data_IF_559060035001
#
_entry.id   IF_559060035001
#
_cell.length_a   1.000
_cell.length_b   1.000
_cell.length_c   1.000
_cell.angle_alpha   90.00
_cell.angle_beta   90.00
_cell.angle_gamma   90.00
#
_symmetry.space_group_name_H-M   'P 1'
#
loop_
_entity.id
_entity.type
_entity.pdbx_description
1 polymer ?
#
# COMPACT_ATOMS: atom_id res chain seq x y z
N UNK A 1 -29.04 18.51 -7.45
CA UNK A 1 -29.32 17.20 -7.57
C UNK A 1 -28.63 16.18 -8.36
N UNK A 2 -29.55 15.06 -8.72
CA UNK A 2 -28.78 13.90 -9.31
C UNK A 2 -29.13 14.19 -10.50
N UNK A 3 -27.73 13.81 -11.68
CA UNK A 3 -27.87 14.23 -13.49
C UNK A 3 -29.05 13.75 -13.98
N UNK A 4 -29.97 14.38 -14.67
CA UNK A 4 -31.25 14.28 -15.28
C UNK A 4 -30.98 13.30 -16.03
N UNK A 5 -29.20 13.33 -16.89
CA UNK A 5 -29.29 12.31 -17.51
C UNK A 5 -28.83 10.85 -16.93
N UNK A 6 -28.59 10.88 -16.18
CA UNK A 6 -27.87 9.48 -15.46
C UNK A 6 -29.66 9.00 -15.23
N UNK A 7 -30.24 9.37 -14.52
CA UNK A 7 -31.66 8.83 -14.42
C UNK A 7 -31.93 8.04 -15.72
N UNK A 8 -32.22 8.64 -16.59
CA UNK A 8 -32.92 8.64 -17.87
C UNK A 8 -32.09 7.07 -18.47
N UNK A 9 -30.60 7.03 -18.21
CA UNK A 9 -30.16 6.27 -18.85
C UNK A 9 -30.18 5.47 -18.25
N UNK A 10 -30.32 4.99 -16.73
CA UNK A 10 -30.82 3.96 -16.02
C UNK A 10 -32.06 3.41 -16.32
N UNK A 11 -32.85 4.06 -16.38
CA UNK A 11 -34.36 3.98 -16.64
C UNK A 11 -34.57 2.98 -18.26
N UNK A 12 -33.83 4.19 -18.97
CA UNK A 12 -34.61 3.16 -19.88
C UNK A 12 -33.43 2.08 -20.73
N UNK A 13 -32.00 1.83 -19.85
CA UNK A 13 -30.84 0.78 -20.62
C UNK A 13 -31.03 -0.29 -19.25
N UNK A 14 -32.04 -1.13 -19.29
CA UNK A 14 -32.07 -2.02 -18.34
C UNK A 14 -31.54 -3.59 -18.55
N UNK A 15 -30.67 -3.20 -19.72
CA UNK A 15 -29.68 -4.40 -20.21
C UNK A 15 -28.37 -3.98 -20.02
N UNK A 16 -28.20 -2.72 -19.58
CA UNK A 16 -26.54 -2.20 -19.45
C UNK A 16 -25.65 -3.30 -18.02
N UNK A 17 -24.80 -3.90 -18.88
CA UNK A 17 -24.22 -4.46 -17.51
C UNK A 17 -23.02 -3.67 -16.91
N UNK A 18 -22.40 -2.36 -17.79
CA UNK A 18 -21.10 -1.75 -17.81
C UNK A 18 -21.95 -0.14 -17.50
N UNK A 19 -21.38 0.48 -16.26
CA UNK A 19 -21.64 2.07 -16.52
C UNK A 19 -20.55 2.51 -16.04
N UNK A 20 -19.79 3.55 -17.21
CA UNK A 20 -18.57 3.84 -16.17
C UNK A 20 -18.59 5.32 -16.46
N UNK A 21 -18.76 6.21 -15.07
CA UNK A 21 -18.31 7.54 -14.99
C UNK A 21 -17.35 8.40 -14.29
N UNK A 22 -16.24 7.72 -14.66
CA UNK A 22 -15.30 7.78 -13.90
C UNK A 22 -14.48 9.02 -14.23
N UNK A 23 -14.19 10.31 -13.51
CA UNK A 23 -14.07 11.91 -14.25
C UNK A 23 -14.60 12.44 -13.87
N UNK A 24 -16.29 12.11 -13.92
CA UNK A 24 -17.16 13.17 -14.28
C UNK A 24 -17.09 13.26 -13.17
N UNK A 25 -17.91 15.06 -13.10
CA UNK A 25 -17.88 15.87 -11.33
C UNK A 25 -19.47 16.01 -11.03
N UNK A 26 -19.64 14.75 -10.98
CA UNK A 26 -21.26 13.28 -10.32
C UNK A 26 -20.94 13.49 -8.50
N UNK A 27 -22.02 14.42 -8.17
CA UNK A 27 -22.28 14.27 -6.62
C UNK A 27 -22.86 13.50 -6.47
N UNK A 28 -24.02 13.32 -7.12
CA UNK A 28 -25.56 12.01 -6.44
C UNK A 28 -25.97 11.34 -7.33
N UNK A 29 -25.42 9.80 -7.31
CA UNK A 29 -26.26 8.82 -8.10
C UNK A 29 -27.48 8.36 -8.13
N UNK A 30 -29.05 8.72 -9.00
CA UNK A 30 -29.93 8.37 -8.79
C UNK A 30 -30.79 6.90 -8.43
N UNK A 31 -31.80 6.93 -7.21
CA UNK A 31 -32.57 5.94 -6.98
C UNK A 31 -32.20 4.80 -8.65
N UNK A 32 -32.54 5.06 -9.20
CA UNK A 32 -32.95 4.49 -10.73
C UNK A 32 -32.06 3.48 -11.13
N UNK A 33 -30.22 3.80 -10.58
CA UNK A 33 -29.74 2.71 -10.46
C UNK A 33 -29.83 1.54 -9.96
N UNK A 34 -30.42 0.91 -8.86
CA UNK A 34 -31.55 -0.43 -8.60
C UNK A 34 -32.06 -0.68 -9.83
N UNK A 35 -32.53 -0.27 -10.64
CA UNK A 35 -33.38 -1.01 -12.16
C UNK A 35 -31.97 -1.45 -13.04
N UNK A 36 -31.11 -1.23 -12.91
CA UNK A 36 -30.08 -1.67 -13.95
C UNK A 36 -29.31 -3.08 -13.20
N UNK A 37 -30.50 -3.80 -12.72
CA UNK A 37 -29.71 -5.17 -12.15
C UNK A 37 -29.24 -6.17 -12.88
N UNK A 38 -28.87 -5.97 -14.29
CA UNK A 38 -27.91 -6.98 -15.07
C UNK A 38 -26.46 -6.14 -15.61
N UNK A 39 -26.45 -4.96 -13.88
CA UNK A 39 -24.91 -4.07 -14.44
C UNK A 39 -24.27 -5.24 -13.21
N UNK A 40 -22.88 -5.11 -14.21
CA UNK A 40 -21.76 -6.06 -13.82
C UNK A 40 -20.07 -5.30 -12.87
N UNK A 41 -20.28 -3.67 -13.60
CA UNK A 41 -19.53 -2.73 -13.52
C UNK A 41 -20.43 -1.53 -13.25
N UNK A 42 -19.70 -0.68 -11.90
CA UNK A 42 -20.15 0.44 -11.75
C UNK A 42 -19.07 1.38 -11.26
N UNK A 43 -18.26 2.08 -12.66
CA UNK A 43 -17.47 2.80 -12.27
C UNK A 43 -17.72 4.37 -12.00
N UNK A 44 -17.20 5.19 -10.46
CA UNK A 44 -16.79 5.89 -10.39
C UNK A 44 -15.52 7.04 -9.59
N UNK A 45 -14.73 6.09 -10.30
CA UNK A 45 -13.30 6.59 -9.46
C UNK A 45 -12.89 8.33 -9.96
N UNK A 46 -12.38 8.95 -8.89
CA UNK A 46 -11.89 10.22 -9.28
C UNK A 46 -13.63 10.82 -9.80
N UNK A 47 -14.71 10.55 -9.11
CA UNK A 47 -16.02 11.33 -9.21
C UNK A 47 -16.16 12.28 -7.36
N UNK A 48 -17.51 13.13 -8.12
CA UNK A 48 -17.31 13.75 -6.23
C UNK A 48 -19.19 13.32 -5.76
N UNK A 49 -19.17 11.65 -5.94
CA UNK A 49 -20.56 11.05 -5.15
C UNK A 49 -20.30 11.10 -4.15
N UNK A 50 -20.61 11.44 -3.08
CA UNK A 50 -20.53 11.78 -1.73
C UNK A 50 -21.48 10.36 -0.67
N UNK A 51 -22.27 9.47 -1.24
CA UNK A 51 -22.98 8.98 -0.97
C UNK A 51 -23.61 8.06 -1.90
N UNK A 52 -23.99 6.49 -1.90
CA UNK A 52 -24.70 5.72 -2.74
C UNK A 52 -26.15 5.69 -2.34
N UNK A 53 -27.12 5.50 -3.19
CA UNK A 53 -28.46 5.45 -2.67
C UNK A 53 -28.54 3.84 -2.31
N UNK A 54 -29.80 3.63 -1.42
CA UNK A 54 -29.95 2.30 -0.95
C UNK A 54 -30.96 1.30 -1.82
N UNK A 55 -31.11 2.13 -3.26
CA UNK A 55 -31.27 0.92 -4.11
C UNK A 55 -30.14 0.31 -4.70
N UNK A 56 -28.85 0.61 -4.65
CA UNK A 56 -27.45 -0.26 -4.60
C UNK A 56 -27.74 -1.72 -4.34
N UNK A 57 -28.38 -2.00 -3.70
CA UNK A 57 -28.92 -3.40 -2.80
C UNK A 57 -29.40 -4.06 -4.24
N UNK A 58 -30.02 -3.68 -4.78
CA UNK A 58 -30.76 -4.16 -5.81
C UNK A 58 -29.86 -4.67 -7.11
N UNK A 59 -28.44 -4.44 -7.10
CA UNK A 59 -27.18 -4.74 -7.96
C UNK A 59 -26.95 -6.37 -7.67
N UNK A 60 -27.78 -6.92 -7.88
CA UNK A 60 -27.77 -8.54 -7.34
C UNK A 60 -26.15 -8.97 -8.60
N UNK A 61 -25.94 -8.49 -9.17
CA UNK A 61 -25.22 -8.83 -10.24
C UNK A 61 -23.71 -8.26 -10.79
N UNK A 62 -23.49 -7.43 -9.73
CA UNK A 62 -22.68 -6.40 -9.55
C UNK A 62 -21.55 -6.88 -9.65
N UNK A 63 -20.36 -6.97 -10.27
CA UNK A 63 -19.18 -7.74 -9.46
C UNK A 63 -18.06 -6.60 -9.35
N UNK A 64 -17.82 -5.07 -10.01
CA UNK A 64 -16.95 -4.16 -9.73
C UNK A 64 -17.65 -2.95 -9.28
N UNK A 65 -17.45 -2.38 -8.18
CA UNK A 65 -17.68 -1.33 -7.66
C UNK A 65 -16.12 -0.23 -7.66
N UNK A 66 -16.33 0.74 -7.86
CA UNK A 66 -15.19 1.25 -7.84
C UNK A 66 -15.80 2.95 -7.47
N UNK A 67 -14.91 3.20 -6.42
CA UNK A 67 -15.45 4.74 -6.12
C UNK A 67 -14.29 5.22 -5.28
N UNK A 68 -12.82 4.45 -5.65
CA UNK A 68 -11.63 4.82 -5.72
C UNK A 68 -11.59 6.83 -5.87
N UNK A 69 -10.79 7.33 -4.93
CA UNK A 69 -10.53 8.99 -4.84
C UNK A 69 -12.20 9.65 -5.09
N UNK A 70 -13.73 8.96 -4.46
CA UNK A 70 -14.55 9.85 -4.04
C UNK A 70 -14.60 10.06 -3.18
N UNK A 71 -15.55 11.24 -3.09
CA UNK A 71 -16.13 11.40 -1.97
C UNK A 71 -17.15 11.04 -0.86
N UNK A 72 -16.95 9.97 -0.66
CA UNK A 72 -17.66 9.10 -0.65
C UNK A 72 -17.27 8.36 1.17
N UNK A 73 -18.15 8.67 1.85
CA UNK A 73 -17.53 8.47 3.45
C UNK A 73 -18.07 7.31 4.24
N UNK A 74 -19.79 7.23 3.44
CA UNK A 74 -20.14 5.69 3.81
C UNK A 74 -20.98 5.21 3.05
N UNK A 75 -20.72 3.73 2.89
CA UNK A 75 -21.54 2.85 2.10
C UNK A 75 -22.56 2.46 2.58
N UNK A 76 -24.07 2.48 1.96
CA UNK A 76 -25.16 2.29 2.04
C UNK A 76 -25.54 0.40 3.14
N UNK A 77 -26.24 0.51 4.10
CA UNK A 77 -26.24 -1.13 4.40
C UNK A 77 -26.64 -2.12 3.74
N UNK A 78 -27.10 -1.75 3.04
CA UNK A 78 -27.29 -2.66 1.67
C UNK A 78 -26.40 -3.43 0.69
N UNK A 79 -25.07 -2.41 1.08
CA UNK A 79 -23.94 -2.82 0.14
C UNK A 79 -23.38 -4.51 0.84
N UNK A 80 -23.59 -5.05 1.74
CA UNK A 80 -23.51 -6.61 2.23
C UNK A 80 -24.29 -7.64 1.35
N UNK A 81 -25.33 -7.10 0.78
CA UNK A 81 -26.10 -7.60 0.02
C UNK A 81 -25.77 -8.60 -1.60
N UNK A 82 -24.51 -7.16 -2.09
CA UNK A 82 -23.81 -7.81 -3.44
C UNK A 82 -23.22 -9.13 -3.08
N UNK A 83 -23.99 -9.89 -3.03
CA UNK A 83 -23.06 -11.37 -2.81
C UNK A 83 -22.15 -11.73 -4.25
N UNK A 84 -22.10 -11.32 -4.92
CA UNK A 84 -21.52 -11.50 -6.53
C UNK A 84 -20.29 -10.45 -6.52
N UNK A 85 -20.11 -9.74 -5.51
CA UNK A 85 -19.13 -8.44 -5.72
C UNK A 85 -17.82 -9.16 -5.74
N UNK A 86 -16.99 -8.37 -6.44
CA UNK A 86 -15.51 -9.34 -6.51
C UNK A 86 -14.30 -8.34 -5.91
N UNK A 87 -14.92 -6.88 -6.06
CA UNK A 87 -13.49 -5.60 -6.12
C UNK A 87 -14.58 -4.54 -5.48
N UNK A 88 -14.57 -4.29 -4.72
CA UNK A 88 -14.61 -3.13 -4.21
C UNK A 88 -13.43 -1.88 -3.95
N UNK A 89 -13.60 -1.08 -4.52
CA UNK A 89 -12.69 0.18 -4.42
C UNK A 89 -13.13 1.62 -3.89
N UNK A 90 -12.87 1.66 -2.28
CA UNK A 90 -13.37 2.71 -1.92
C UNK A 90 -12.08 3.76 -1.17
N UNK A 91 -10.94 3.33 -1.92
CA UNK A 91 -9.48 3.98 -0.69
C UNK A 91 -9.90 5.61 -1.45
N UNK A 92 -9.10 6.42 -0.78
CA UNK A 92 -9.11 7.96 -0.86
C UNK A 92 -7.78 8.30 -0.14
N UNK A 93 -6.75 8.79 -0.92
CA UNK A 93 -5.83 9.42 -0.70
C UNK A 93 -5.31 10.81 -0.41
N UNK A 94 -5.45 11.40 0.62
CA UNK A 94 -4.83 12.41 1.22
C UNK A 94 -4.01 13.23 0.79
N UNK A 95 -2.43 12.17 1.53
CA UNK A 95 -1.29 12.68 1.12
C UNK A 95 -0.36 11.69 0.32
N UNK A 96 -0.63 11.95 -1.10
CA UNK A 96 0.01 11.02 -2.17
C UNK A 96 1.72 11.04 -2.14
N UNK A 97 2.05 12.15 -0.86
CA UNK A 97 3.55 12.31 -1.17
C UNK A 97 4.34 11.68 0.12
N UNK A 98 3.40 10.89 1.26
CA UNK A 98 3.73 10.28 2.20
C UNK A 98 4.18 10.67 3.36
N UNK A 99 3.94 12.11 4.00
CA UNK A 99 4.45 13.57 4.61
C UNK A 99 4.07 12.76 5.96
N UNK A 100 2.91 12.43 5.88
CA UNK A 100 2.07 11.79 7.43
C UNK A 100 1.90 10.07 7.14
N UNK A 101 1.41 9.96 8.52
CA UNK A 101 1.08 8.68 8.60
C UNK A 101 -0.53 8.52 7.95
N UNK A 102 -1.17 9.14 8.35
CA UNK A 102 -2.57 9.29 7.58
C UNK A 102 -2.45 9.63 6.35
N UNK A 103 -1.85 8.87 5.34
CA UNK A 103 -1.62 9.45 3.89
C UNK A 103 -3.23 8.83 3.01
N UNK A 104 -3.79 8.60 4.07
CA UNK A 104 -5.00 8.20 3.16
C UNK A 104 -6.30 8.18 4.17
N UNK A 105 -7.81 7.51 3.80
CA UNK A 105 -8.50 6.99 4.75
C UNK A 105 -9.02 5.97 3.65
N UNK A 106 -10.10 4.62 4.61
CA UNK A 106 -10.60 3.70 4.35
C UNK A 106 -12.21 4.18 4.34
N UNK A 107 -13.03 3.30 4.54
CA UNK A 107 -14.66 3.51 4.87
C UNK A 107 -15.05 2.50 5.76
N UNK A 108 -15.89 2.27 6.89
CA UNK A 108 -16.24 1.16 7.50
C UNK A 108 -17.69 0.46 6.40
N UNK A 109 -17.14 -0.84 6.37
CA UNK A 109 -17.70 -1.42 5.88
C UNK A 109 -19.20 -2.11 6.78
N UNK A 110 -20.64 -1.94 6.93
CA UNK A 110 -21.91 -2.39 7.85
C UNK A 110 -21.70 -3.36 8.31
N UNK A 111 -22.36 -3.95 9.43
CA UNK A 111 -22.60 -5.77 9.74
C UNK A 111 -22.72 -6.14 8.80
N UNK A 112 -22.09 -7.39 8.67
CA UNK A 112 -22.40 -8.43 7.63
C UNK A 112 -21.01 -8.60 6.49
N UNK A 113 -20.23 -7.91 6.38
CA UNK A 113 -18.62 -7.81 5.65
C UNK A 113 -18.61 -9.57 5.29
N UNK A 114 -19.00 -10.51 5.85
CA UNK A 114 -18.51 -11.83 5.69
C UNK A 114 -19.56 -12.50 5.20
N UNK A 115 -20.95 -11.76 4.47
CA UNK A 115 -21.88 -11.93 3.04
C UNK A 115 -21.06 -11.75 2.29
N UNK A 116 -20.26 -11.41 1.36
CA UNK A 116 -18.93 -11.03 0.82
C UNK A 116 -18.12 -11.64 0.41
N UNK A 117 -18.62 -12.87 0.55
CA UNK A 117 -17.91 -14.17 0.34
C UNK A 117 -16.98 -14.59 -1.17
N UNK A 118 -17.27 -13.99 -2.54
CA UNK A 118 -16.50 -14.12 -3.63
C UNK A 118 -15.68 -12.51 -3.65
N UNK A 119 -15.37 -11.83 -2.57
CA UNK A 119 -14.74 -10.70 -2.47
C UNK A 119 -13.32 -10.83 -2.54
N UNK A 120 -12.67 -10.72 -4.03
CA UNK A 120 -11.23 -10.65 -4.14
C UNK A 120 -10.03 -9.81 -3.68
N UNK A 121 -11.03 -8.44 -4.19
CA UNK A 121 -10.35 -7.13 -3.45
C UNK A 121 -11.34 -6.22 -3.06
N UNK A 122 -10.32 -5.91 -1.74
CA UNK A 122 -11.09 -4.87 -0.76
C UNK A 122 -9.99 -4.09 -0.96
N UNK A 123 -10.05 -2.95 -1.39
CA UNK A 123 -9.15 -1.48 -0.83
C UNK A 123 -9.92 -0.42 -0.13
N UNK A 124 -9.26 -0.81 0.95
CA UNK A 124 -9.89 0.76 2.32
C UNK A 124 -10.92 0.44 3.11
N UNK A 125 -10.49 -0.97 3.58
CA UNK A 125 -11.12 -1.15 4.89
C UNK A 125 -10.87 -0.45 6.24
N UNK A 126 -12.06 -0.01 7.15
CA UNK A 126 -11.24 0.18 8.55
C UNK A 126 -11.64 -0.67 9.44
N UNK A 127 -10.68 -0.67 10.08
CA UNK A 127 -10.42 -1.80 11.15
C UNK A 127 -11.24 -1.29 12.31
N UNK A 128 -12.63 -1.90 12.37
CA UNK A 128 -13.40 -2.29 13.71
C UNK A 128 -13.73 -3.34 14.14
N UNK A 129 -13.94 -3.58 15.38
CA UNK A 129 -14.24 -4.48 15.67
C UNK A 129 -15.14 -5.52 15.46
N UNK A 130 -16.42 -4.78 14.84
CA UNK A 130 -17.81 -5.23 14.20
C UNK A 130 -17.59 -6.13 12.97
N UNK A 131 -16.33 -5.35 11.78
CA UNK A 131 -16.01 -6.02 10.68
C UNK A 131 -15.02 -6.69 11.03
N UNK A 132 -14.04 -6.17 11.84
CA UNK A 132 -12.57 -7.35 11.77
C UNK A 132 -12.92 -8.74 12.18
N UNK A 133 -14.43 -8.67 13.00
CA UNK A 133 -14.96 -10.19 13.39
C UNK A 133 -15.22 -11.46 12.07
N UNK A 134 -15.68 -10.92 11.07
CA UNK A 134 -16.11 -11.47 10.06
C UNK A 134 -14.96 -11.06 8.77
N UNK A 135 -14.01 -10.91 8.87
CA UNK A 135 -13.08 -10.77 8.08
C UNK A 135 -12.45 -11.97 7.50
N UNK A 136 -12.17 -13.09 8.21
CA UNK A 136 -11.95 -14.83 7.88
C UNK A 136 -12.77 -14.70 7.24
N UNK A 137 -14.05 -14.73 7.31
CA UNK A 137 -14.70 -15.07 6.25
C UNK A 137 -14.40 -15.27 4.63
N UNK A 138 -13.78 -13.98 4.52
CA UNK A 138 -13.51 -13.34 2.57
C UNK A 138 -12.40 -14.52 2.27
N UNK A 139 -12.72 -15.50 1.92
CA UNK A 139 -11.85 -16.66 1.73
C UNK A 139 -10.98 -16.49 0.12
N UNK A 140 -12.02 -16.15 -0.32
CA UNK A 140 -11.64 -15.60 -1.74
C UNK A 140 -10.43 -14.65 -2.20
N UNK A 141 -9.65 -13.40 -0.79
CA UNK A 141 -9.40 -12.20 -1.30
C UNK A 141 -7.79 -12.64 -1.62
N UNK A 142 -7.78 -11.97 -2.75
CA UNK A 142 -6.25 -11.76 -3.46
C UNK A 142 -5.52 -10.14 -2.58
N UNK A 143 -6.06 -9.22 -2.55
CA UNK A 143 -5.58 -7.73 -2.60
C UNK A 143 -6.62 -7.22 -1.19
N UNK A 144 -5.78 -7.32 -0.01
CA UNK A 144 -7.03 -6.43 1.01
C UNK A 144 -5.68 -5.07 1.24
N UNK A 145 -6.29 -3.92 1.69
CA UNK A 145 -5.89 -2.87 2.29
C UNK A 145 -6.83 -2.39 3.84
N UNK A 146 -6.02 -2.27 4.67
CA UNK A 146 -6.76 -1.95 6.04
C UNK A 146 -6.55 -0.97 6.84
N UNK A 147 -6.92 -0.04 6.88
CA UNK A 147 -6.72 1.43 7.65
C UNK A 147 -7.09 1.47 9.04
N UNK A 148 -6.76 2.72 9.58
CA UNK A 148 -6.91 2.67 10.76
C UNK A 148 -6.48 1.48 11.90
N UNK A 149 -5.69 0.87 12.09
CA UNK A 149 -5.37 -0.44 12.58
C UNK A 149 -4.89 -0.04 13.91
N UNK A 150 -4.97 -0.76 14.69
CA UNK A 150 -4.20 -0.21 16.12
C UNK A 150 -4.17 -1.99 16.81
N UNK A 151 -2.83 -1.37 17.49
CA UNK A 151 -2.38 -2.76 18.51
C UNK A 151 -2.92 -3.59 18.46
N UNK A 152 -4.04 -3.67 19.14
CA UNK A 152 -5.35 -4.68 19.89
C UNK A 152 -5.85 -5.70 18.76
N UNK A 153 -5.90 -4.84 17.60
CA UNK A 153 -6.49 -5.28 16.59
C UNK A 153 -5.72 -6.46 15.83
N UNK A 154 -4.15 -6.75 15.94
CA UNK A 154 -3.18 -7.41 15.07
C UNK A 154 -3.36 -8.86 15.07
N UNK A 155 -3.37 -9.39 16.76
CA UNK A 155 -3.98 -10.91 16.92
C UNK A 155 -5.62 -10.97 15.92
N UNK A 156 -6.77 -10.55 16.12
CA UNK A 156 -7.58 -11.19 15.01
C UNK A 156 -7.50 -10.79 14.21
N UNK A 157 -6.57 -9.82 13.09
CA UNK A 157 -6.78 -9.71 11.74
C UNK A 157 -5.18 -10.93 11.51
N UNK A 158 -4.58 -11.51 12.36
CA UNK A 158 -3.18 -12.25 11.86
C UNK A 158 -4.40 -13.85 11.70
N UNK A 159 -5.26 -13.93 12.33
CA UNK A 159 -5.99 -15.02 12.57
C UNK A 159 -7.18 -15.27 11.46
N UNK A 160 -7.45 -13.64 10.88
CA UNK A 160 -8.71 -14.05 9.89
C UNK A 160 -7.46 -14.07 8.56
N UNK A 161 -6.17 -13.90 8.92
CA UNK A 161 -5.27 -13.80 7.61
C UNK A 161 -5.28 -15.17 7.04
N UNK A 162 -5.05 -15.91 7.70
CA UNK A 162 -4.46 -17.46 8.03
C UNK A 162 -5.95 -17.79 7.15
N UNK A 163 -6.88 -18.02 6.96
CA UNK A 163 -8.16 -18.05 6.01
C UNK A 163 -8.13 -17.35 4.58
N UNK A 164 -7.49 -16.84 4.10
CA UNK A 164 -6.90 -16.01 2.78
C UNK A 164 -6.17 -16.77 2.16
N UNK A 165 -5.97 -17.72 1.66
CA UNK A 165 -5.44 -18.78 0.65
C UNK A 165 -4.50 -18.19 -0.22
N UNK A 166 -5.57 -17.15 -1.11
CA UNK A 166 -4.79 -16.33 -2.24
C UNK A 166 -4.43 -14.91 -1.92
N UNK A 167 -4.04 -15.02 -0.88
CA UNK A 167 -3.73 -13.62 -0.22
C UNK A 167 -2.52 -13.32 -1.30
N UNK A 168 -2.32 -12.10 -1.87
CA UNK A 168 -1.07 -11.57 -2.54
C UNK A 168 -0.81 -10.56 -2.20
N UNK A 169 -1.45 -9.40 -1.65
CA UNK A 169 -1.19 -8.23 -1.59
C UNK A 169 -1.74 -7.60 -0.39
N UNK A 170 -1.45 -7.50 0.64
CA UNK A 170 -1.85 -6.82 1.77
C UNK A 170 -0.98 -5.57 2.07
N UNK A 171 -1.78 -4.84 2.32
CA UNK A 171 -1.43 -3.08 2.87
C UNK A 171 -2.44 -2.93 4.66
N UNK A 172 -1.00 -2.49 5.62
CA UNK A 172 -1.66 -2.21 7.02
C UNK A 172 -1.27 -0.99 7.37
N UNK A 173 -2.13 -0.04 7.88
CA UNK A 173 -1.84 1.23 7.86
C UNK A 173 -2.37 1.39 9.45
N UNK A 174 -1.51 1.79 10.03
CA UNK A 174 -1.92 1.94 11.78
C UNK A 174 -2.61 3.25 11.68
N UNK A 175 -3.66 3.80 12.66
CA UNK A 175 -4.09 4.64 13.53
C UNK A 175 -3.81 5.63 13.70
N UNK A 176 -2.15 5.39 14.12
CA UNK A 176 -1.53 6.73 14.83
C UNK A 176 -0.29 5.98 14.87
N UNK A 177 1.18 7.21 15.40
CA UNK A 177 2.20 6.24 15.14
C UNK A 177 2.81 6.41 16.87
N UNK A 178 1.77 5.86 17.36
CA UNK A 178 1.59 5.60 18.88
C UNK A 178 1.67 3.74 19.03
N UNK A 179 0.83 4.09 18.08
CA UNK A 179 -0.02 1.89 17.84
C UNK A 179 1.38 1.14 17.31
N UNK A 180 1.58 0.00 18.20
CA UNK A 180 2.80 -1.18 17.55
C UNK A 180 1.69 -1.79 17.02
N UNK A 181 2.14 -2.52 15.67
CA UNK A 181 1.80 -3.60 14.86
C UNK A 181 2.76 -4.86 14.80
N UNK A 182 1.78 -5.62 14.81
CA UNK A 182 2.94 -6.89 15.34
C UNK A 182 1.69 -7.93 14.51
N UNK A 183 1.99 -8.43 12.92
CA UNK A 183 1.12 -9.36 12.42
C UNK A 183 1.83 -10.75 12.86
N UNK A 184 1.61 -11.64 13.20
CA UNK A 184 2.01 -12.69 13.44
C UNK A 184 1.13 -13.93 12.64
N UNK A 185 1.53 -14.11 11.43
CA UNK A 185 1.04 -14.81 10.78
C UNK A 185 1.73 -15.45 9.33
N UNK A 186 1.84 -16.53 9.14
CA UNK A 186 2.28 -17.01 7.59
C UNK A 186 1.40 -17.25 6.83
N UNK A 187 1.86 -15.99 5.70
CA UNK A 187 1.54 -15.48 4.22
C UNK A 187 1.80 -15.99 3.12
N UNK A 188 2.33 -17.35 3.14
CA UNK A 188 3.33 -17.97 1.74
C UNK A 188 2.65 -17.51 0.40
N UNK A 189 1.14 -17.44 0.01
CA UNK A 189 0.98 -16.51 -1.22
C UNK A 189 1.58 -15.25 -1.47
N UNK A 190 1.74 -14.57 -0.19
CA UNK A 190 2.15 -13.04 0.00
C UNK A 190 3.49 -12.73 -1.38
N UNK A 191 2.65 -11.78 -2.05
CA UNK A 191 3.83 -10.81 -3.16
C UNK A 191 4.02 -9.21 -2.56
N UNK A 192 3.24 -8.85 -2.10
CA UNK A 192 3.39 -7.58 -2.21
C UNK A 192 2.81 -7.31 -0.51
N UNK A 193 3.73 -6.82 0.19
CA UNK A 193 3.18 -6.12 1.77
C UNK A 193 3.69 -4.34 1.72
N UNK A 194 2.72 -3.92 2.07
CA UNK A 194 3.26 -2.51 2.68
C UNK A 194 2.55 -2.56 4.21
N UNK A 195 3.39 -1.91 4.89
CA UNK A 195 2.95 -1.88 6.28
C UNK A 195 3.82 -0.39 6.66
N UNK A 196 2.46 0.38 7.12
CA UNK A 196 2.70 2.03 7.60
C UNK A 196 2.34 2.25 9.21
N UNK A 197 3.58 2.34 9.77
CA UNK A 197 3.39 2.46 11.71
C UNK A 197 4.10 1.93 11.83
N UNK A 198 4.28 2.11 13.53
CA UNK A 198 5.65 1.71 13.99
C UNK A 198 5.46 -0.02 14.30
N UNK A 199 6.22 -0.94 14.16
CA UNK A 199 6.74 -2.35 14.11
C UNK A 199 6.99 -2.59 15.45
N UNK A 200 6.30 -3.65 16.05
CA UNK A 200 6.67 -4.13 17.54
C UNK A 200 8.80 -4.67 17.33
N UNK A 201 9.62 -4.42 18.02
CA UNK A 201 10.84 -5.19 18.81
C UNK A 201 10.13 -6.31 18.30
N UNK A 202 11.42 -6.94 17.28
CA UNK A 202 11.77 -8.32 16.61
C UNK A 202 10.64 -9.06 15.69
N UNK A 203 9.57 -8.08 15.18
CA UNK A 203 9.09 -8.22 13.97
C UNK A 203 9.04 -8.91 13.17
N UNK A 204 10.31 -8.05 12.52
CA UNK A 204 11.20 -8.67 11.15
C UNK A 204 11.93 -10.33 11.65
N UNK A 205 12.21 -10.71 12.80
CA UNK A 205 13.16 -11.16 13.60
C UNK A 205 12.06 -12.34 13.40
N UNK A 206 11.27 -12.30 14.23
CA UNK A 206 10.26 -13.29 14.83
C UNK A 206 9.10 -13.89 14.31
N UNK A 207 8.47 -12.86 13.50
CA UNK A 207 7.54 -13.32 12.35
C UNK A 207 7.42 -14.21 11.89
N UNK A 208 6.58 -15.36 11.80
CA UNK A 208 6.52 -15.66 10.61
C UNK A 208 6.23 -15.27 9.13
N UNK A 209 5.79 -13.87 9.36
CA UNK A 209 5.46 -13.30 7.96
C UNK A 209 6.41 -13.05 7.07
N UNK A 210 7.47 -12.61 7.93
CA UNK A 210 9.40 -12.93 6.98
C UNK A 210 10.27 -13.65 7.29
N UNK A 211 9.79 -14.77 7.51
CA UNK A 211 10.53 -15.75 7.78
C UNK A 211 10.52 -16.92 6.24
N UNK A 212 11.60 -17.91 6.18
CA UNK A 212 11.83 -18.32 4.78
C UNK A 212 10.01 -19.19 4.38
N UNK A 213 9.31 -19.10 4.81
CA UNK A 213 7.93 -19.66 4.17
C UNK A 213 7.52 -18.63 4.06
N UNK A 214 6.77 -17.86 4.88
CA UNK A 214 5.89 -16.39 4.80
C UNK A 214 6.33 -15.50 3.82
N UNK A 215 7.72 -15.18 3.82
CA UNK A 215 8.51 -14.17 2.84
C UNK A 215 8.91 -14.79 1.95
N UNK A 216 8.55 -15.80 1.34
CA UNK A 216 9.30 -16.61 0.14
C UNK A 216 8.51 -16.12 -0.91
N UNK A 217 7.60 -15.96 -1.31
CA UNK A 217 7.32 -14.97 -2.44
C UNK A 217 6.92 -13.70 -2.48
N UNK A 218 7.70 -13.21 -1.44
CA UNK A 218 7.70 -11.77 -1.27
C UNK A 218 8.25 -10.63 -2.14
N UNK A 219 8.05 -9.65 -3.31
CA UNK A 219 9.08 -9.27 -4.33
C UNK A 219 8.87 -7.80 -4.12
N UNK A 220 7.81 -7.53 -3.21
CA UNK A 220 7.44 -6.12 -2.94
C UNK A 220 7.65 -5.78 -1.21
N UNK A 221 8.26 -5.03 -0.51
CA UNK A 221 8.26 -4.33 0.75
C UNK A 221 7.76 -2.75 1.32
N UNK A 222 7.54 -2.37 1.13
CA UNK A 222 7.28 -1.19 1.68
C UNK A 222 6.98 -1.16 3.17
N UNK A 223 8.14 -0.63 3.86
CA UNK A 223 8.39 -0.09 5.00
C UNK A 223 7.89 1.31 5.39
N UNK A 224 6.95 1.59 6.05
CA UNK A 224 6.75 3.32 6.17
C UNK A 224 6.54 3.62 7.69
N UNK A 225 6.85 4.42 8.36
CA UNK A 225 6.79 4.92 9.48
C UNK A 225 7.24 4.18 11.06
N UNK A 226 7.78 3.43 10.30
CA UNK A 226 8.51 1.97 11.04
C UNK A 226 8.59 1.79 12.64
N UNK A 227 9.67 3.15 12.19
CA UNK A 227 10.12 3.43 13.57
C UNK A 227 11.36 2.01 14.09
N UNK A 228 12.09 1.80 13.24
CA UNK A 228 12.95 0.66 13.16
C UNK A 228 14.26 1.40 13.53
N UNK A 229 14.65 0.61 15.24
CA UNK A 229 16.09 1.35 15.66
C UNK A 229 17.04 0.83 15.22
N UNK A 230 17.29 -0.57 14.94
CA UNK A 230 18.65 -1.68 14.88
C UNK A 230 18.61 -1.22 13.00
N UNK A 231 19.70 -2.15 12.67
CA UNK A 231 20.04 -2.44 11.24
C UNK A 231 19.02 -3.97 11.06
N UNK A 232 18.03 -3.49 10.75
CA UNK A 232 17.23 -5.13 10.19
C UNK A 232 17.42 -5.69 8.74
N UNK A 233 18.56 -4.86 8.36
CA UNK A 233 18.92 -5.49 6.68
C UNK A 233 18.90 -7.23 6.71
N UNK A 234 19.82 -7.44 7.91
CA UNK A 234 20.48 -8.76 8.50
C UNK A 234 18.95 -10.02 8.17
N UNK A 235 17.84 -8.95 8.50
CA UNK A 235 16.61 -10.16 8.83
C UNK A 235 15.79 -9.94 7.30
N UNK A 236 15.89 -8.62 6.80
CA UNK A 236 15.54 -8.84 5.86
C UNK A 236 16.09 -9.44 4.39
N UNK A 237 17.57 -9.40 4.31
CA UNK A 237 18.34 -10.21 3.55
C UNK A 237 17.89 -11.13 3.41
N UNK A 238 17.47 -12.16 3.98
CA UNK A 238 16.63 -13.45 4.06
C UNK A 238 15.48 -13.76 3.23
N UNK A 239 15.13 -12.48 2.16
CA UNK A 239 13.86 -12.43 1.70
C UNK A 239 14.51 -12.12 0.24
N UNK A 240 15.11 -13.40 -0.11
CA UNK A 240 15.97 -13.30 -1.22
C UNK A 240 15.15 -12.79 -2.76
N UNK A 241 13.84 -12.93 -2.76
CA UNK A 241 13.22 -13.00 -4.23
C UNK A 241 12.81 -11.12 -3.88
N UNK A 242 13.05 -10.46 -3.09
CA UNK A 242 12.28 -8.84 -3.21
C UNK A 242 13.28 -8.38 -4.05
N UNK A 243 12.25 -7.53 -5.04
CA UNK A 243 12.45 -6.23 -6.45
C UNK A 243 12.27 -4.86 -5.99
N UNK A 244 11.72 -4.94 -4.93
CA UNK A 244 11.74 -3.42 -4.60
C UNK A 244 11.61 -3.76 -3.42
N UNK A 245 12.66 -2.59 -2.64
CA UNK A 245 12.20 -2.23 -1.32
C UNK A 245 12.46 -0.64 -1.21
N UNK A 246 11.36 -0.43 -0.24
CA UNK A 246 11.21 0.91 0.24
C UNK A 246 11.01 1.43 1.69
N UNK A 247 11.72 2.26 1.76
CA UNK A 247 11.57 2.79 3.21
C UNK A 247 11.19 4.27 3.14
N UNK A 248 10.44 4.44 4.00
CA UNK A 248 9.73 5.82 4.07
C UNK A 248 9.47 6.41 5.44
N UNK A 249 10.28 6.60 6.34
CA UNK A 249 10.76 7.20 7.74
C UNK A 249 10.48 6.02 8.57
N UNK A 250 10.83 5.04 7.79
CA UNK A 250 10.94 3.57 8.55
C UNK A 250 11.59 3.44 9.78
N UNK A 251 13.08 4.03 9.21
CA UNK A 251 14.40 3.68 10.27
C UNK A 251 14.95 5.27 11.04
N UNK A 252 15.12 4.63 11.97
CA UNK A 252 15.77 5.70 13.27
C UNK A 252 16.93 5.87 13.71
N UNK A 253 17.65 4.50 12.80
CA UNK A 253 19.31 4.87 13.22
C UNK A 253 20.22 5.19 12.48
N UNK A 254 21.20 5.24 12.63
CA UNK A 254 22.05 6.23 11.72
C UNK A 254 23.05 5.60 10.69
N UNK A 255 23.27 4.17 10.79
CA UNK A 255 23.92 3.46 9.92
C UNK A 255 23.06 2.39 9.22
N UNK A 256 22.90 2.13 7.91
CA UNK A 256 22.98 1.38 7.23
C UNK A 256 23.72 0.54 6.08
N UNK A 257 23.72 -0.71 6.39
CA UNK A 257 25.00 -1.68 5.59
C UNK A 257 24.30 -2.73 5.05
N UNK A 258 24.20 -2.63 3.60
CA UNK A 258 24.12 -3.51 2.81
C UNK A 258 25.43 -4.40 2.34
N UNK A 259 25.33 -5.80 3.09
CA UNK A 259 26.19 -6.77 3.14
C UNK A 259 26.47 -7.89 1.69
N UNK A 260 27.99 -7.87 1.05
CA UNK A 260 27.90 -8.37 0.37
C UNK A 260 27.13 -10.20 0.02
N UNK A 261 26.10 -10.16 -0.91
CA UNK A 261 24.95 -11.42 -1.46
C UNK A 261 23.83 -10.70 -0.96
N UNK A 262 23.52 -9.84 -0.58
CA UNK A 262 22.17 -9.25 -0.11
C UNK A 262 21.45 -9.17 -0.92
N UNK A 263 20.29 -9.28 -1.24
CA UNK A 263 19.50 -8.77 -2.19
C UNK A 263 19.73 -8.87 -3.44
N UNK A 264 19.99 -10.14 -3.98
CA UNK A 264 20.36 -10.13 -5.18
C UNK A 264 19.30 -9.98 -6.16
N UNK A 265 17.85 -10.03 -6.19
CA UNK A 265 17.30 -9.84 -7.07
C UNK A 265 16.78 -8.22 -7.16
N UNK A 266 16.96 -7.69 -6.38
CA UNK A 266 16.21 -6.20 -6.24
C UNK A 266 16.53 -5.26 -6.86
N UNK A 267 15.75 -5.16 -7.50
CA UNK A 267 15.92 -3.72 -8.95
C UNK A 267 15.76 -2.30 -8.31
N UNK A 268 14.32 -2.28 -7.50
CA UNK A 268 15.02 -0.66 -7.10
C UNK A 268 14.67 -0.66 -5.65
N UNK A 269 15.38 0.24 -5.06
CA UNK A 269 15.78 0.25 -3.24
C UNK A 269 15.20 2.12 -3.49
N UNK A 270 14.70 2.38 -2.36
CA UNK A 270 14.08 4.14 -2.06
C UNK A 270 14.32 3.84 -0.76
N UNK A 271 15.32 4.85 -0.41
CA UNK A 271 15.28 5.16 1.25
C UNK A 271 14.92 6.93 1.02
N UNK A 272 13.85 6.87 1.54
CA UNK A 272 13.32 8.59 1.96
C UNK A 272 12.77 8.87 3.15
N UNK A 273 13.32 9.80 3.89
CA UNK A 273 13.36 11.06 4.94
C UNK A 273 13.42 9.57 6.02
N UNK A 274 14.52 9.51 6.26
CA UNK A 274 15.47 9.24 7.04
C UNK A 274 16.29 9.82 7.98
N UNK A 275 15.73 11.04 9.26
CA UNK A 275 16.32 11.49 9.37
C UNK A 275 17.48 11.90 9.85
N UNK A 276 18.06 10.69 10.55
CA UNK A 276 19.22 10.40 10.96
C UNK A 276 20.46 9.76 10.75
N UNK A 277 20.27 9.01 9.45
CA UNK A 277 20.47 8.63 8.89
C UNK A 277 21.61 8.95 8.25
N UNK A 278 23.13 8.79 8.38
CA UNK A 278 24.50 9.15 8.05
C UNK A 278 25.39 8.81 7.43
N UNK A 279 25.27 7.75 7.82
CA UNK A 279 26.41 6.56 6.89
C UNK A 279 25.24 5.39 6.33
N UNK A 280 25.52 5.19 5.02
CA UNK A 280 25.09 4.48 3.74
C UNK A 280 26.38 3.50 3.13
N UNK A 281 26.56 2.32 3.63
CA UNK A 281 27.96 1.66 3.46
C UNK A 281 26.96 0.58 2.55
N UNK A 282 27.70 0.26 1.55
CA UNK A 282 27.11 -0.53 0.18
C UNK A 282 29.06 -1.36 -0.04
N UNK A 283 28.39 -3.06 0.39
CA UNK A 283 29.53 -4.06 0.14
C UNK A 283 29.89 -3.86 -1.05
N UNK A 284 30.78 -4.67 -2.06
CA UNK A 284 30.75 -5.35 -2.86
C UNK A 284 30.22 -6.27 -3.46
N UNK A 285 29.53 -6.58 -4.09
CA UNK A 285 28.41 -8.52 -4.86
C UNK A 285 27.23 -8.31 -4.05
N UNK A 286 26.66 -7.06 -3.16
CA UNK A 286 25.76 -6.56 -2.66
C UNK A 286 24.46 -5.95 -3.78
N UNK A 287 23.56 -6.48 -3.55
CA UNK A 287 22.33 -5.93 -4.67
C UNK A 287 22.31 -6.12 -5.96
N UNK A 288 23.54 -6.85 -6.95
CA UNK A 288 24.00 -7.06 -8.29
C UNK A 288 22.74 -7.00 -9.24
N UNK A 289 21.77 -6.98 -9.20
CA UNK A 289 20.48 -6.56 -10.09
C UNK A 289 19.75 -5.34 -9.92
N UNK A 290 20.66 -4.54 -9.31
CA UNK A 290 19.72 -3.28 -8.83
C UNK A 290 19.81 -2.24 -9.97
N UNK A 291 18.75 -1.75 -10.09
CA UNK A 291 18.47 -0.98 -11.84
C UNK A 291 17.89 0.61 -11.41
N UNK A 292 17.11 1.07 -10.05
CA UNK A 292 16.78 2.18 -9.47
C UNK A 292 17.64 2.32 -7.99
N UNK A 293 18.18 3.30 -7.91
CA UNK A 293 18.00 3.99 -6.29
C UNK A 293 18.01 5.09 -6.17
N UNK A 294 17.12 5.93 -5.18
CA UNK A 294 16.28 6.65 -5.19
C UNK A 294 16.67 6.89 -3.75
N UNK A 295 17.10 8.38 -3.35
CA UNK A 295 17.82 8.23 -1.95
C UNK A 295 17.02 9.90 -1.71
N UNK A 296 15.95 10.31 -1.01
CA UNK A 296 15.02 11.39 -1.05
C UNK A 296 15.18 11.51 0.80
N UNK A 297 15.10 12.93 1.23
CA UNK A 297 15.26 13.70 2.26
C UNK A 297 16.16 13.34 3.38
N UNK A 298 17.69 12.85 3.11
CA UNK A 298 18.44 12.27 4.09
C UNK A 298 19.34 13.71 4.46
N UNK A 299 18.51 14.26 5.49
CA UNK A 299 18.95 15.15 5.89
C UNK A 299 20.49 15.16 6.80
N UNK A 300 20.59 14.04 7.88
CA UNK A 300 22.15 13.68 8.19
C UNK A 300 23.18 13.07 7.64
N UNK A 301 22.80 12.87 5.92
CA UNK A 301 24.18 12.50 5.40
C UNK A 301 24.98 13.65 4.49
N UNK A 302 26.10 13.18 4.97
CA UNK A 302 27.31 14.53 5.02
C UNK A 302 28.39 13.58 3.99
N UNK A 303 28.34 12.19 3.71
CA UNK A 303 29.51 11.61 2.94
C UNK A 303 28.64 11.06 1.89
N UNK A 304 29.21 11.11 0.39
CA UNK A 304 28.75 10.06 -0.57
C UNK A 304 28.43 8.47 -0.08
N UNK A 305 27.55 7.73 -0.42
CA UNK A 305 27.39 6.35 0.28
C UNK A 305 29.08 5.99 0.04
N UNK A 306 29.65 5.33 0.89
CA UNK A 306 30.45 4.50 1.03
C UNK A 306 30.35 2.91 -0.25
N UNK A 307 31.25 2.89 -1.28
CA UNK A 307 30.79 1.29 -2.33
C UNK A 307 29.84 1.76 -3.58
N UNK A 308 28.98 3.19 -3.39
CA UNK A 308 28.50 3.23 -4.56
C UNK A 308 28.43 2.86 -5.63
N UNK A 309 30.05 3.43 -6.44
CA UNK A 309 30.35 2.72 -7.47
C UNK A 309 30.05 1.17 -7.82
N UNK A 310 29.95 0.48 -6.89
CA UNK A 310 29.81 -0.93 -6.78
C UNK A 310 28.30 -1.52 -7.51
N UNK A 311 27.58 -0.05 -7.36
CA UNK A 311 25.67 -0.29 -8.33
C UNK A 311 25.98 0.41 -9.54
N UNK A 312 27.32 0.79 -10.01
CA UNK A 312 27.10 0.99 -11.27
C UNK A 312 27.37 0.89 -12.42
N UNK A 313 26.62 0.70 -13.73
CA UNK A 313 26.13 1.81 -13.51
C UNK A 313 24.74 1.46 -13.57
N UNK A 314 23.76 2.18 -13.16
CA UNK A 314 22.44 2.23 -12.74
C UNK A 314 21.44 3.00 -13.74
N UNK A 315 20.16 2.46 -14.17
CA UNK A 315 19.17 3.26 -15.12
C UNK A 315 18.86 4.28 -14.83
N UNK A 316 18.63 4.55 -13.70
CA UNK A 316 18.09 5.54 -12.67
C UNK A 316 18.82 5.42 -10.97
N UNK A 317 19.50 6.94 -10.89
CA UNK A 317 19.88 7.79 -9.81
C UNK A 317 19.45 8.54 -9.54
N UNK A 318 18.69 9.29 -8.38
CA UNK A 318 18.12 10.07 -8.11
C UNK A 318 18.42 10.54 -6.34
N UNK A 319 18.51 11.70 -6.47
CA UNK A 319 18.61 12.44 -5.40
C UNK A 319 18.18 13.52 -4.82
N UNK A 320 17.08 13.10 -4.34
CA UNK A 320 16.08 14.60 -3.91
C UNK A 320 15.84 15.20 -2.68
N UNK A 321 16.00 16.41 -2.26
CA UNK A 321 14.94 16.94 -1.32
C UNK A 321 16.67 17.24 -0.39
N UNK A 322 17.55 17.11 -1.56
CA UNK A 322 19.27 17.47 -0.75
C UNK A 322 19.85 18.87 -0.39
N UNK A 323 20.63 18.46 0.43
CA UNK A 323 21.50 20.13 0.66
C UNK A 323 21.88 20.27 -0.06
N UNK A 324 22.88 21.89 -0.17
CA UNK A 324 23.80 22.21 -1.54
C UNK A 324 25.38 21.80 -1.04
N UNK A 325 25.72 21.75 0.74
CA UNK A 325 26.64 20.63 0.65
C UNK A 325 27.16 19.20 0.07
N UNK A 326 26.12 18.38 0.72
CA UNK A 326 25.72 16.93 -0.26
C UNK A 326 25.61 17.19 -2.10
N UNK A 327 25.25 18.10 -2.48
CA UNK A 327 24.93 17.97 -3.46
C UNK A 327 26.58 18.39 -4.26
N UNK A 328 27.68 19.32 -3.45
CA UNK A 328 28.98 19.57 -3.92
C UNK A 328 29.35 18.65 -3.96
N UNK A 329 29.58 17.56 -3.00
CA UNK A 329 30.25 16.30 -2.75
C UNK A 329 30.07 15.32 -3.59
N UNK A 330 28.64 14.89 -4.03
CA UNK A 330 28.06 13.89 -5.49
C UNK A 330 28.40 14.54 -6.42
N UNK A 331 28.95 16.08 -6.82
CA UNK A 331 29.55 16.66 -8.04
C UNK A 331 30.83 16.09 -7.96
N UNK A 332 31.88 15.90 -7.03
CA UNK A 332 33.45 15.63 -6.95
C UNK A 332 33.49 13.79 -6.79
N UNK A 333 32.00 13.03 -7.05
CA UNK A 333 32.29 11.88 -6.70
C UNK A 333 32.56 11.52 -8.10
N UNK A 334 33.55 10.93 -8.46
CA UNK A 334 34.42 10.02 -9.70
C UNK A 334 33.10 9.06 -10.47
N UNK A 335 32.75 8.09 -9.07
CA UNK A 335 31.94 6.76 -9.25
C UNK A 335 30.83 6.99 -9.99
N UNK A 336 30.20 8.06 -9.81
CA UNK A 336 28.90 8.87 -10.00
C UNK A 336 28.72 9.29 -11.31
N UNK A 337 29.89 9.71 -11.78
CA UNK A 337 29.71 11.01 -13.16
C UNK A 337 29.92 10.36 -14.25
N UNK A 338 29.93 8.89 -14.58
CA UNK A 338 29.42 8.35 -15.64
C UNK A 338 28.10 8.35 -15.61
N UNK A 339 27.49 7.97 -14.63
CA UNK A 339 25.82 8.17 -14.82
C UNK A 339 25.10 9.33 -15.16
N UNK A 340 24.04 8.94 -15.66
CA UNK A 340 22.79 10.46 -15.31
C UNK A 340 22.44 10.42 -14.07
N UNK A 341 22.48 11.32 -12.99
CA UNK A 341 21.38 11.48 -11.94
C UNK A 341 20.79 12.65 -12.01
N UNK A 342 19.38 12.71 -11.41
CA UNK A 342 18.55 13.71 -11.36
C UNK A 342 18.77 14.12 -9.60
N UNK A 343 18.41 15.59 -9.41
CA UNK A 343 18.67 15.75 -8.06
C UNK A 343 17.45 17.08 -8.06
N UNK A 344 16.92 17.21 -6.70
CA UNK A 344 16.68 18.21 -6.27
C UNK A 344 16.89 18.91 -4.69
N UNK A 345 17.03 20.15 -4.89
CA UNK A 345 17.66 20.83 -3.85
C UNK A 345 16.22 20.91 -2.86
N UNK A 346 16.33 21.28 -1.63
CA UNK A 346 15.58 21.18 -0.59
C UNK A 346 15.31 23.22 -0.32
N UNK A 347 14.18 23.35 -0.43
CA UNK A 347 13.36 24.59 -0.58
C UNK A 347 13.91 25.30 0.83
#
# INVERSE_FOLDING_TARGET
>A
MPSPIITLLCEKSRYMTVLELSGLPIEKIPDAIGDLFNLRHLGLRNSKVKKLPKTIEKLSNLLTLNLHQSDTHELPNGIVKLKKLRHLFVERIIDPNGRELAWGSGICIPNGLGNLTNLQTLQALEAQDVSLRHLGELRQMRSLRLWNVKGIYCGRISESLVQMPYLSNLCVNASDEKEVLLLNVCLPSLQKLYLSGRLAEGALDESPLFQAVGGKNLYELFLYWSQLREDLLPSLSRLSNLTNLQFNRAYKGEQLAFLAGWFPKLKILSLKALPNLNQLVIQQGTMVSLEKLFLINLRSMTEVPAGIEFLMPLQYLAFFDITGDFLTLLRQCSAIQVTKWQHTLRR
#
